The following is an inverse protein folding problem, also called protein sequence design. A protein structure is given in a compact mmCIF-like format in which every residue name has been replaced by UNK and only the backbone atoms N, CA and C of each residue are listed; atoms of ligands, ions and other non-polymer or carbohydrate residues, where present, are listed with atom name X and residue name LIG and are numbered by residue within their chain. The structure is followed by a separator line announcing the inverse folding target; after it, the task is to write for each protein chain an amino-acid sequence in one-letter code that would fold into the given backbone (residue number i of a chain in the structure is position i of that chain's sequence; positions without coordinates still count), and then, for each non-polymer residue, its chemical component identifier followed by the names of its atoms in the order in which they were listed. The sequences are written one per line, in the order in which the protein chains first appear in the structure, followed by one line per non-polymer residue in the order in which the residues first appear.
data_IF_662502959417
#
_entry.id   IF_662502959417
#
_cell.length_a   1.000
_cell.length_b   1.000
_cell.length_c   1.000
_cell.angle_alpha   90.00
_cell.angle_beta   90.00
_cell.angle_gamma   90.00
#
_symmetry.space_group_name_H-M   'P 1'
#
loop_
_entity.id
_entity.type
_entity.pdbx_description
1 polymer ?
#
# COMPACT_ATOMS: atom_id res chain seq x y z
N UNK A 1 -13.42 1.67 4.30
CA UNK A 1 -12.39 1.41 4.85
C UNK A 1 -12.10 2.20 6.18
N UNK A 2 -11.97 3.46 6.25
CA UNK A 2 -11.19 4.54 7.30
C UNK A 2 -12.67 5.86 7.73
N UNK A 3 -13.78 5.33 7.47
CA UNK A 3 -15.15 6.14 8.02
C UNK A 3 -14.87 6.39 9.78
N UNK A 4 -14.00 5.58 10.36
CA UNK A 4 -14.79 5.77 11.65
C UNK A 4 -13.13 6.48 12.17
N UNK A 5 -11.84 6.34 11.48
CA UNK A 5 -10.76 6.70 11.49
C UNK A 5 -11.09 8.48 12.22
N UNK A 6 -10.30 8.63 13.55
CA UNK A 6 -10.10 9.67 13.74
C UNK A 6 -9.07 10.56 13.18
N UNK A 7 -9.33 11.47 12.33
CA UNK A 7 -8.10 12.70 11.50
C UNK A 7 -7.01 13.47 12.60
N UNK A 8 -7.72 13.73 13.73
CA UNK A 8 -6.61 14.44 14.95
C UNK A 8 -5.50 13.52 15.04
N UNK A 9 -5.60 11.95 15.15
CA UNK A 9 -4.43 11.01 15.26
C UNK A 9 -3.69 10.64 14.11
N UNK A 10 -4.11 11.53 13.04
CA UNK A 10 -3.09 10.91 11.68
C UNK A 10 -1.24 10.95 11.85
N UNK A 11 -1.41 12.36 12.27
CA UNK A 11 0.41 12.92 12.86
C UNK A 11 1.10 11.70 13.50
N UNK A 12 0.21 11.48 14.65
CA UNK A 12 0.61 10.76 15.60
C UNK A 12 1.10 8.91 14.69
N UNK A 13 -0.25 8.47 14.38
CA UNK A 13 -0.01 7.26 13.72
C UNK A 13 1.40 7.45 12.77
N UNK A 14 1.31 8.44 11.40
CA UNK A 14 2.38 8.31 10.83
C UNK A 14 3.74 8.18 11.35
N UNK A 15 4.10 8.94 12.66
CA UNK A 15 4.96 8.67 13.59
C UNK A 15 5.20 7.77 14.04
N UNK A 16 4.33 6.69 14.44
CA UNK A 16 4.44 5.41 15.03
C UNK A 16 4.98 4.61 13.64
N UNK A 17 4.34 4.41 12.27
CA UNK A 17 4.77 3.89 11.36
C UNK A 17 5.96 4.32 11.14
N UNK A 18 6.53 5.30 11.49
CA UNK A 18 7.76 6.09 10.91
C UNK A 18 9.33 5.10 11.99
N UNK A 19 8.41 4.89 13.04
CA UNK A 19 9.15 4.43 14.45
C UNK A 19 9.52 3.00 14.24
N UNK A 20 8.34 2.19 13.47
CA UNK A 20 8.45 0.64 13.17
C UNK A 20 9.01 0.49 12.07
N UNK A 21 9.20 1.48 11.18
CA UNK A 21 9.92 1.36 9.61
C UNK A 21 11.78 1.35 10.26
N UNK A 22 11.79 1.94 11.10
CA UNK A 22 13.06 2.40 11.57
C UNK A 22 13.83 1.37 12.68
N UNK A 23 12.97 0.22 13.51
CA UNK A 23 12.93 -0.35 14.22
C UNK A 23 14.04 -1.47 13.22
N UNK A 24 14.35 -2.60 14.36
CA UNK A 24 15.58 -3.78 13.91
C UNK A 24 15.05 -4.30 12.82
N UNK A 25 13.64 -5.10 12.82
CA UNK A 25 13.13 -6.00 11.80
C UNK A 25 12.69 -4.76 10.61
N UNK A 26 12.49 -3.54 10.83
CA UNK A 26 12.59 -2.32 9.47
C UNK A 26 10.86 -2.63 8.76
N UNK A 27 11.10 -2.71 7.60
CA UNK A 27 9.72 -2.64 6.58
C UNK A 27 9.61 -3.93 6.44
N UNK A 28 10.50 -5.30 6.36
CA UNK A 28 9.81 -6.25 6.27
C UNK A 28 8.65 -6.98 8.08
N UNK A 29 9.11 -6.66 8.99
CA UNK A 29 8.82 -6.65 10.43
C UNK A 29 7.14 -5.57 9.84
N UNK A 30 7.09 -4.28 9.82
CA UNK A 30 6.02 -3.95 9.13
C UNK A 30 4.78 -4.56 8.13
N UNK A 31 5.39 -5.16 7.17
CA UNK A 31 4.74 -5.52 6.47
C UNK A 31 4.32 -6.87 6.86
N UNK A 32 4.88 -7.73 7.63
CA UNK A 32 4.21 -9.26 8.55
C UNK A 32 3.17 -8.93 9.59
N UNK A 33 3.56 -7.61 10.13
CA UNK A 33 1.93 -7.12 11.16
C UNK A 33 0.98 -6.81 10.37
N UNK A 34 1.39 -5.90 9.33
CA UNK A 34 -0.27 -5.44 8.21
C UNK A 34 -0.76 -6.70 8.19
N UNK A 35 0.35 -7.98 7.98
CA UNK A 35 -0.20 -8.98 7.06
C UNK A 35 -1.39 -10.11 7.78
N UNK A 36 -0.37 -10.01 9.31
CA UNK A 36 -1.45 -10.61 10.62
C UNK A 36 -2.57 -10.32 10.74
N UNK A 37 -2.37 -8.49 11.01
CA UNK A 37 -3.84 -7.68 11.66
C UNK A 37 -4.49 -7.40 10.54
N UNK A 38 -4.31 -7.40 9.46
CA UNK A 38 -5.01 -7.14 7.88
C UNK A 38 -6.47 -8.40 7.65
N UNK A 39 -8.00 -8.77 7.62
CA UNK A 39 -8.59 -8.85 7.62
C UNK A 39 -8.02 -9.55 6.15
N UNK A 40 -8.41 -11.05 5.19
CA UNK A 40 -7.83 -11.73 4.22
C UNK A 40 -8.83 -10.54 3.10
N UNK A 41 -10.06 -10.29 3.13
CA UNK A 41 -10.84 -9.39 2.28
C UNK A 41 -10.52 -7.78 2.21
N UNK A 42 -9.79 -7.43 3.08
CA UNK A 42 -8.92 -6.23 3.07
C UNK A 42 -7.74 -6.37 1.98
N UNK A 43 -6.92 -7.55 1.65
CA UNK A 43 -5.83 -7.16 1.31
C UNK A 43 -5.76 -6.44 0.27
N UNK A 44 -6.42 -6.90 -0.94
CA UNK A 44 -6.68 -6.34 -2.44
C UNK A 44 -6.88 -4.73 -1.55
N UNK A 45 -7.14 -4.33 -1.38
CA UNK A 45 -7.84 -2.94 -0.88
C UNK A 45 -6.24 -2.07 -0.02
N UNK A 46 -5.84 -2.65 0.54
CA UNK A 46 -4.65 -2.48 1.16
C UNK A 46 -3.99 -2.06 0.12
N UNK A 47 -3.20 -2.82 -0.99
CA UNK A 47 -2.82 -2.75 -2.14
C UNK A 47 -2.96 -1.93 -3.20
N UNK A 48 -4.20 -1.63 -3.09
CA UNK A 48 -4.72 -0.63 -4.17
C UNK A 48 -4.22 0.84 -3.45
N UNK A 49 -4.76 0.73 -2.11
CA UNK A 49 -3.96 2.39 -1.72
C UNK A 49 -3.08 2.66 -1.40
N UNK A 50 -2.06 1.55 -1.58
CA UNK A 50 -0.34 1.61 -1.82
C UNK A 50 0.04 2.17 -3.46
N UNK A 51 -0.80 1.29 -4.10
CA UNK A 51 -0.58 1.11 -5.66
C UNK A 51 -0.88 3.08 -5.95
N UNK A 52 -1.82 3.33 -5.31
CA UNK A 52 -2.43 4.44 -5.94
C UNK A 52 -1.49 5.78 -5.09
N UNK A 53 -0.76 5.35 -4.10
CA UNK A 53 0.11 6.16 -3.46
C UNK A 53 1.56 6.25 -4.53
N UNK A 54 1.67 5.26 -4.88
CA UNK A 54 2.83 5.03 -5.94
C UNK A 54 2.70 5.67 -7.10
N UNK A 55 1.40 5.38 -7.88
CA UNK A 55 1.44 5.90 -9.10
C UNK A 55 0.96 7.55 -8.96
N UNK A 56 1.07 8.16 -7.97
CA UNK A 56 0.52 9.96 -8.17
C UNK A 56 1.58 10.62 -9.02
N UNK A 57 2.32 10.42 -8.89
CA UNK A 57 3.08 11.28 -9.81
C UNK A 57 3.51 10.93 -11.39
N UNK A 58 3.01 9.97 -11.72
CA UNK A 58 2.55 9.39 -13.31
C UNK A 58 3.61 8.63 -13.68
N UNK A 59 4.87 8.42 -12.85
CA UNK A 59 5.92 7.77 -13.22
C UNK A 59 6.72 7.15 -12.12
N UNK A 60 6.32 5.55 -12.07
CA UNK A 60 6.64 4.97 -10.88
C UNK A 60 7.93 4.67 -10.79
N UNK A 61 9.08 4.52 -10.11
CA UNK A 61 10.55 4.59 -10.03
C UNK A 61 11.05 2.92 -9.61
N UNK A 62 11.92 2.54 -10.14
CA UNK A 62 11.78 1.20 -9.91
C UNK A 62 12.05 0.56 -8.08
N UNK A 63 12.19 1.46 -7.26
CA UNK A 63 12.08 1.03 -5.85
C UNK A 63 10.33 1.18 -5.41
N UNK A 64 9.50 1.86 -5.86
CA UNK A 64 8.19 2.16 -5.70
C UNK A 64 7.55 0.77 -6.13
N UNK A 65 8.36 0.11 -7.49
CA UNK A 65 7.41 -1.50 -8.05
C UNK A 65 8.32 -2.43 -6.84
N UNK A 66 9.49 -2.27 -6.35
CA UNK A 66 10.05 -2.69 -5.61
C UNK A 66 9.20 -3.25 -3.94
N UNK A 67 8.98 -1.71 -3.77
CA UNK A 67 8.28 -2.09 -2.47
C UNK A 67 6.49 -2.61 -3.02
N UNK A 68 5.83 -2.35 -3.81
CA UNK A 68 4.84 -2.84 -3.70
C UNK A 68 4.87 -4.61 -4.76
N UNK A 69 6.14 -5.21 -5.10
CA UNK A 69 6.22 -6.31 -5.11
C UNK A 69 6.59 -7.22 -3.77
N UNK A 70 6.73 -6.48 -3.04
CA UNK A 70 7.31 -6.71 -1.01
C UNK A 70 5.54 -6.67 -0.12
N UNK A 71 4.79 -5.91 -0.63
CA UNK A 71 3.80 -5.81 -0.22
C UNK A 71 2.66 -6.56 -1.22
N UNK A 72 2.78 -6.97 -2.47
CA UNK A 72 1.91 -7.94 -3.27
C UNK A 72 2.15 -9.62 -2.25
N UNK A 73 3.61 -9.81 -2.43
CA UNK A 73 3.94 -11.13 -1.53
C UNK A 73 3.57 -11.32 -0.32
N UNK A 74 3.36 -10.66 0.26
CA UNK A 74 3.31 -10.44 1.92
C UNK A 74 1.75 -10.77 1.84
N UNK A 75 1.14 -10.28 1.34
CA UNK A 75 -0.74 -10.15 1.32
C UNK A 75 -1.07 -11.40 0.87
N UNK A 76 -0.03 -11.96 -0.31
CA UNK A 76 -0.69 -13.24 -0.78
C UNK A 76 -1.82 -13.35 -2.02
N UNK A 77 -1.38 -12.43 -2.69
CA UNK A 77 -2.44 -11.34 -3.80
C UNK A 77 -2.03 -12.11 -5.18
N UNK A 78 -3.27 -12.58 -6.03
CA UNK A 78 -3.09 -13.49 -6.86
C UNK A 78 -2.63 -11.88 -7.87
N UNK A 79 -2.13 -12.99 -9.19
CA UNK A 79 -1.64 -11.86 -10.75
C UNK A 79 -2.94 -10.73 -11.45
N UNK A 80 -4.22 -11.81 -11.24
CA UNK A 80 -5.03 -11.20 -11.70
C UNK A 80 -5.78 -9.64 -11.22
N UNK A 81 -5.92 -10.13 -9.89
CA UNK A 81 -5.90 -8.66 -9.02
C UNK A 81 -4.80 -7.90 -9.05
N UNK A 82 -3.64 -8.10 -8.92
CA UNK A 82 -2.93 -7.05 -8.95
C UNK A 82 -2.71 -6.18 -10.29
N UNK A 83 -3.23 -6.86 -11.38
CA UNK A 83 -3.21 -6.24 -13.07
C UNK A 83 -4.26 -5.70 -12.81
N UNK A 84 -5.58 -5.67 -12.31
CA UNK A 84 -6.61 -5.19 -12.42
C UNK A 84 -6.95 -3.77 -11.44
N UNK A 85 -6.17 -3.83 -10.68
CA UNK A 85 -5.84 -2.45 -9.37
C UNK A 85 -5.21 -1.79 -10.37
N UNK A 86 -3.96 -2.08 -10.79
CA UNK A 86 -2.66 -1.09 -12.06
C UNK A 86 -2.99 -0.74 -13.13
N UNK A 87 -4.76 -1.37 -13.93
CA UNK A 87 -5.08 -1.34 -15.08
C UNK A 87 -6.27 -0.04 -14.50
N UNK A 88 -7.05 -0.38 -13.37
CA UNK A 88 -8.22 0.61 -13.26
C UNK A 88 -7.07 2.44 -12.43
N UNK A 89 -6.36 1.65 -11.55
CA UNK A 89 -5.77 3.27 -11.07
C UNK A 89 -5.19 3.89 -12.62
N UNK A 90 -4.16 3.41 -13.51
CA UNK A 90 -3.86 3.47 -14.68
C UNK A 90 -5.14 4.35 -15.32
N UNK A 91 -6.07 3.90 -15.29
CA UNK A 91 -7.46 4.73 -16.29
C UNK A 91 -8.16 5.79 -15.73
N UNK A 92 -7.70 5.83 -14.03
CA UNK A 92 -7.92 7.21 -13.40
C UNK A 92 -6.83 8.62 -13.87
N UNK A 93 -5.89 7.78 -14.22
CA UNK A 93 -4.86 8.92 -14.17
C UNK A 93 -4.56 9.16 -15.07
N UNK A 94 -5.32 8.69 -16.43
CA UNK A 94 -5.06 9.11 -18.08
C UNK A 94 -6.07 10.63 -17.80
N UNK A 95 -4.82 11.41 -18.44
CA UNK A 95 -5.48 12.98 -18.87
C UNK A 95 -5.51 12.83 -20.49
N UNK A 96 -6.20 13.51 -20.67
CA UNK A 96 -7.16 13.69 -22.56
C UNK A 96 -5.60 14.74 -22.61
N UNK A 97 -4.62 14.13 -23.48
CA UNK A 97 -3.64 14.87 -23.88
C UNK A 97 -4.49 15.12 -25.60
#
# INVERSE_FOLDING_TARGET
VFIDFNQDRLVAVAQECQKALNDEAGLEGVLARVAETLPERLRDTAYAAAFEVAAVDLEMRMEEVRVLQLIRLKLDLDTLTVAAIARAAKARLRTLT
#
